data_IF_877688778036
#
_entry.id   IF_877688778036
#
_cell.length_a   1.000
_cell.length_b   1.000
_cell.length_c   1.000
_cell.angle_alpha   90.00
_cell.angle_beta   90.00
_cell.angle_gamma   90.00
#
_symmetry.space_group_name_H-M   'P 1'
#
loop_
_entity.id
_entity.type
_entity.pdbx_description
1 polymer ?
#
# COMPACT_ATOMS: atom_id res chain seq x y z
N UNK A 1 26.81 8.67 23.13
CA UNK A 1 25.96 9.22 22.82
C UNK A 1 25.47 9.77 21.37
N UNK A 2 24.50 9.01 20.76
CA UNK A 2 23.14 8.57 21.30
C UNK A 2 22.69 7.08 20.31
N UNK A 3 22.13 5.91 21.29
CA UNK A 3 21.53 4.87 20.44
C UNK A 3 20.39 5.34 20.41
N UNK A 4 19.90 6.58 19.29
CA UNK A 4 18.22 6.18 18.52
C UNK A 4 18.14 4.93 17.76
N UNK A 5 18.16 4.16 18.65
CA UNK A 5 17.21 3.00 17.44
C UNK A 5 16.03 3.36 17.33
N UNK A 6 15.47 3.30 15.75
CA UNK A 6 14.63 3.75 15.49
C UNK A 6 13.48 2.39 15.77
N UNK A 7 12.49 2.87 16.57
CA UNK A 7 10.97 2.09 16.64
C UNK A 7 10.67 1.37 15.55
N UNK A 8 10.86 -0.34 15.69
CA UNK A 8 9.78 -1.06 14.91
C UNK A 8 8.92 -1.16 15.38
N UNK A 9 7.47 -1.14 14.77
CA UNK A 9 6.01 -1.26 14.89
C UNK A 9 5.64 -2.38 15.16
N UNK A 10 4.80 -3.08 15.78
CA UNK A 10 3.75 -4.32 15.65
C UNK A 10 2.80 -3.64 14.81
N UNK A 11 2.56 -4.86 13.79
CA UNK A 11 1.38 -4.66 12.49
C UNK A 11 0.43 -6.03 12.72
N UNK A 12 -0.50 -5.58 12.38
CA UNK A 12 -1.26 -7.04 11.90
C UNK A 12 -2.36 -6.94 10.71
N UNK A 13 -2.29 -7.80 9.84
CA UNK A 13 -2.68 -8.35 8.78
C UNK A 13 -4.54 -7.55 9.40
N UNK A 14 -5.13 -7.13 8.11
CA UNK A 14 -6.80 -6.58 8.61
C UNK A 14 -7.46 -6.77 6.94
N UNK A 15 -7.01 -6.65 6.23
CA UNK A 15 -7.98 -5.97 4.83
C UNK A 15 -7.05 -6.78 3.53
N UNK A 16 -7.66 -6.92 2.24
CA UNK A 16 -7.66 -7.06 0.99
C UNK A 16 -7.85 -6.15 -0.19
N UNK A 17 -7.51 -5.36 -1.32
CA UNK A 17 -8.41 -4.76 -2.30
C UNK A 17 -7.71 -4.42 -3.35
N UNK A 18 -8.02 -5.03 -4.30
CA UNK A 18 -8.01 -4.57 -5.68
C UNK A 18 -8.02 -3.20 -6.18
N UNK A 19 -7.09 -2.90 -6.95
CA UNK A 19 -6.97 -1.24 -7.24
C UNK A 19 -6.29 -1.02 -8.52
N UNK A 20 -6.37 -0.45 -9.06
CA UNK A 20 -5.46 0.86 -9.69
C UNK A 20 -4.69 1.87 -9.29
N UNK A 21 -3.48 1.86 -9.04
CA UNK A 21 -2.83 2.97 -8.21
C UNK A 21 -2.40 4.26 -9.25
N UNK A 22 -3.80 4.97 -9.32
CA UNK A 22 -3.02 6.23 -10.44
C UNK A 22 -2.55 7.85 -9.81
N UNK A 23 -2.11 7.97 -10.76
CA UNK A 23 -1.48 9.41 -10.50
C UNK A 23 -2.16 10.53 -11.43
N UNK A 24 -2.82 11.71 -10.94
CA UNK A 24 -3.42 12.48 -11.90
C UNK A 24 -3.21 13.45 -12.70
N UNK A 25 -2.00 13.90 -12.02
CA UNK A 25 -1.38 15.33 -12.06
C UNK A 25 -0.30 15.69 -13.36
N UNK A 26 -0.48 16.26 -14.28
CA UNK A 26 -0.27 17.02 -15.22
C UNK A 26 1.15 16.03 -16.17
N UNK A 27 2.37 16.31 -16.37
CA UNK A 27 3.14 15.63 -16.95
C UNK A 27 3.30 13.69 -16.51
N UNK A 28 2.93 14.07 -15.21
CA UNK A 28 3.34 12.48 -14.15
C UNK A 28 1.56 11.84 -14.47
N UNK A 29 0.74 12.22 -14.96
CA UNK A 29 -0.06 11.16 -15.19
C UNK A 29 -0.44 10.40 -15.72
N UNK A 30 -0.74 8.86 -14.85
CA UNK A 30 -0.61 7.75 -15.84
C UNK A 30 -0.65 6.64 -14.55
N UNK A 31 -1.37 5.09 -14.79
CA UNK A 31 -1.51 4.20 -13.75
C UNK A 31 -0.08 3.79 -13.34
N UNK A 32 0.27 2.89 -12.70
CA UNK A 32 1.59 2.38 -11.98
C UNK A 32 1.38 0.52 -12.78
N UNK A 33 2.32 0.44 -13.56
CA UNK A 33 2.31 -0.66 -14.12
C UNK A 33 3.54 -1.71 -14.17
N UNK A 34 3.56 -2.75 -14.20
CA UNK A 34 4.97 -3.70 -14.57
C UNK A 34 4.70 -4.20 -15.56
N UNK A 35 5.95 -3.67 -16.23
CA UNK A 35 6.29 -4.28 -17.82
C UNK A 35 6.61 -6.09 -17.85
N UNK A 36 5.85 -6.00 -18.72
CA UNK A 36 6.24 -7.62 -19.17
C UNK A 36 7.74 -7.39 -19.82
N UNK A 37 8.67 -8.66 -20.15
CA UNK A 37 9.96 -8.22 -21.06
C UNK A 37 9.70 -9.30 -22.44
N UNK A 38 10.50 -9.13 -23.18
CA UNK A 38 9.85 -9.63 -24.55
C UNK A 38 9.96 -11.33 -24.55
N UNK A 39 10.32 -11.82 -23.73
CA UNK A 39 9.88 -13.51 -23.49
C UNK A 39 8.78 -13.29 -22.76
N UNK A 40 8.03 -12.66 -22.69
CA UNK A 40 6.80 -12.79 -21.58
C UNK A 40 7.10 -12.40 -19.85
N UNK A 41 8.07 -12.84 -19.33
CA UNK A 41 8.80 -12.76 -18.22
C UNK A 41 8.11 -11.43 -17.30
N UNK A 42 7.43 -11.43 -16.17
CA UNK A 42 7.55 -9.89 -15.10
C UNK A 42 8.49 -9.08 -15.05
N UNK A 43 8.65 -8.16 -15.71
CA UNK A 43 9.72 -7.39 -15.58
C UNK A 43 10.03 -6.95 -13.68
N UNK A 44 10.92 -6.41 -13.34
CA UNK A 44 11.62 -6.11 -11.73
C UNK A 44 11.22 -4.98 -11.52
N UNK A 45 10.66 -4.42 -12.10
CA UNK A 45 10.76 -2.34 -11.86
C UNK A 45 9.21 -1.82 -12.07
N UNK A 46 8.90 -1.10 -11.09
CA UNK A 46 7.59 -0.30 -11.76
C UNK A 46 8.02 1.04 -12.49
N UNK A 47 6.56 1.25 -13.42
CA UNK A 47 6.39 1.98 -14.73
C UNK A 47 5.25 2.96 -14.04
N UNK A 48 5.14 3.81 -15.11
CA UNK A 48 3.25 4.61 -15.15
C UNK A 48 3.23 4.07 -16.85
N UNK A 49 2.24 4.05 -16.85
CA UNK A 49 1.87 3.72 -18.13
C UNK A 49 0.51 4.95 -18.18
N UNK A 50 0.73 6.28 -19.38
CA UNK A 50 -0.09 7.03 -19.62
C UNK A 50 -1.52 6.59 -19.52
N UNK A 51 -1.67 5.25 -20.76
CA UNK A 51 -2.94 4.77 -21.03
C UNK A 51 -3.02 3.46 -20.77
N UNK A 52 -4.28 3.16 -19.94
CA UNK A 52 -4.65 1.35 -19.90
C UNK A 52 -5.42 0.98 -21.02
N UNK A 53 -5.31 0.00 -21.64
CA UNK A 53 -5.54 -0.52 -23.06
C UNK A 53 -6.19 -1.65 -22.82
N UNK A 54 -7.21 -2.17 -23.34
CA UNK A 54 -6.94 -4.25 -22.80
C UNK A 54 -6.03 -5.09 -22.87
N UNK A 55 -4.73 -4.37 -23.36
CA UNK A 55 -3.55 -5.26 -23.73
C UNK A 55 -2.44 -5.62 -22.46
N UNK A 56 -2.96 -4.39 -21.56
CA UNK A 56 -1.89 -4.01 -20.46
C UNK A 56 -2.66 -3.90 -19.41
N UNK A 57 -4.33 -3.86 -19.33
CA UNK A 57 -4.89 -3.47 -17.97
C UNK A 57 -4.52 -4.99 -17.19
N UNK A 58 -3.82 -5.97 -17.12
CA UNK A 58 -3.63 -7.04 -16.47
C UNK A 58 -2.66 -6.38 -15.52
N UNK A 59 -1.57 -5.83 -16.16
CA UNK A 59 0.02 -5.61 -15.81
C UNK A 59 -0.16 -4.48 -15.00
N UNK A 60 -1.42 -3.49 -14.99
CA UNK A 60 -1.58 -2.16 -13.59
C UNK A 60 -2.49 -2.82 -12.59
N UNK A 61 -3.17 -3.83 -12.75
CA UNK A 61 -3.74 -4.61 -11.40
C UNK A 61 -3.00 -4.58 -9.92
N UNK A 62 -3.27 -3.71 -8.86
CA UNK A 62 -2.38 -4.16 -7.89
C UNK A 62 -3.41 -4.64 -6.56
N UNK A 63 -3.49 -5.72 -6.08
CA UNK A 63 -3.21 -6.38 -4.55
C UNK A 63 -2.80 -5.82 -3.78
N UNK A 64 -3.88 -4.77 -2.95
CA UNK A 64 -3.10 -3.94 -1.46
C UNK A 64 -3.60 -4.81 -0.55
N UNK A 65 -2.55 -5.26 0.55
CA UNK A 65 -2.55 -5.86 1.61
C UNK A 65 -2.57 -4.76 2.89
N UNK A 66 -3.71 -4.67 3.38
CA UNK A 66 -3.48 -3.26 4.89
C UNK A 66 -3.68 -4.01 6.18
N UNK A 67 -2.57 -3.40 6.62
CA UNK A 67 -2.29 -3.61 8.04
C UNK A 67 -3.02 -2.76 9.12
N UNK A 68 -3.68 -2.75 10.10
CA UNK A 68 -3.83 -2.63 11.42
C UNK A 68 -2.08 -1.97 12.53
N UNK A 69 -2.08 -1.47 12.96
CA UNK A 69 -0.93 -0.96 14.19
C UNK A 69 -1.36 -0.37 15.39
N UNK A 70 0.28 -0.97 16.19
CA UNK A 70 -0.10 -0.69 17.84
C UNK A 70 0.92 -0.23 18.26
N UNK A 71 1.30 0.86 18.54
CA UNK A 71 0.18 1.84 18.53
C UNK A 71 -0.64 2.54 17.12
N UNK A 72 -1.75 2.84 17.37
CA UNK A 72 -2.49 3.71 15.60
C UNK A 72 -1.57 4.80 15.38
N UNK A 73 -1.12 4.97 14.02
CA UNK A 73 -0.51 5.91 13.31
C UNK A 73 -0.99 6.41 12.56
N UNK A 74 -1.14 7.87 11.87
CA UNK A 74 -1.72 8.67 10.98
C UNK A 74 -1.13 8.03 9.54
N UNK A 75 -2.53 7.33 8.77
CA UNK A 75 -1.76 6.40 7.58
C UNK A 75 -2.50 5.20 8.07
N UNK A 76 -2.23 4.54 6.92
CA UNK A 76 -2.34 2.75 6.94
C UNK A 76 -1.36 2.21 6.16
N UNK A 77 -0.50 1.19 6.98
CA UNK A 77 0.62 0.76 6.33
C UNK A 77 -0.19 -0.74 5.66
N UNK A 78 0.30 -0.63 4.42
CA UNK A 78 0.04 -1.70 3.14
C UNK A 78 1.72 -2.27 2.49
N UNK A 79 1.27 -3.39 1.62
CA UNK A 79 2.36 -3.93 1.06
C UNK A 79 1.27 -4.26 -0.21
N UNK A 80 2.20 -3.66 -1.53
CA UNK A 80 1.70 -3.93 -3.04
C UNK A 80 1.99 -4.76 -3.67
N UNK A 81 0.89 -5.38 -4.15
CA UNK A 81 1.20 -6.98 -5.02
C UNK A 81 0.77 -6.54 -6.67
N UNK A 82 1.33 -7.30 -7.71
CA UNK A 82 1.11 -6.74 -9.15
C UNK A 82 0.33 -7.53 -9.53
N UNK A 83 -0.77 -8.16 -9.31
CA UNK A 83 -1.47 -9.28 -9.23
C UNK A 83 -1.44 -10.40 -10.44
N UNK A 84 -0.97 -10.15 -11.81
CA UNK A 84 -0.54 -11.06 -12.75
C UNK A 84 0.40 -11.52 -12.81
N UNK A 85 1.58 -11.13 -11.92
CA UNK A 85 2.84 -11.68 -11.90
C UNK A 85 2.58 -12.13 -10.08
N UNK A 86 2.06 -11.84 -9.23
CA UNK A 86 2.37 -11.84 -7.87
C UNK A 86 3.69 -11.51 -6.99
N UNK A 87 3.99 -10.62 -7.44
CA UNK A 87 5.50 -9.65 -7.24
C UNK A 87 5.53 -8.49 -6.55
N UNK A 88 5.79 -7.98 -5.75
CA UNK A 88 5.64 -7.29 -4.59
C UNK A 88 6.36 -6.26 -4.63
N UNK A 89 5.78 -4.83 -4.40
CA UNK A 89 6.50 -3.64 -5.03
C UNK A 89 7.38 -3.61 -3.08
N UNK A 90 9.02 -3.31 -3.22
CA UNK A 90 10.03 -3.63 -1.76
C UNK A 90 11.01 -2.59 -1.90
N UNK A 91 11.42 -2.28 -1.45
CA UNK A 91 12.26 -1.49 -0.69
C UNK A 91 13.55 -2.43 -1.20
N UNK A 92 14.58 -2.30 -2.21
CA UNK A 92 15.76 -3.41 -2.17
C UNK A 92 16.55 -3.95 -1.08
N UNK A 93 16.72 -4.81 -0.93
CA UNK A 93 17.83 -5.31 0.08
C UNK A 93 19.16 -5.03 -0.43
N UNK A 94 19.91 -4.36 0.98
CA UNK A 94 20.88 -3.96 1.19
C UNK A 94 21.15 -2.44 0.55
N UNK A 95 19.98 -2.27 -0.53
CA UNK A 95 20.02 -0.55 -0.97
C UNK A 95 18.16 -0.27 -0.87
N UNK A 96 18.07 0.45 -0.09
CA UNK A 96 16.65 0.84 0.59
C UNK A 96 15.93 2.01 -0.32
N UNK A 97 17.04 2.71 -1.04
CA UNK A 97 16.06 3.87 -2.09
C UNK A 97 15.76 3.46 -2.96
N UNK A 98 16.40 2.18 -3.59
CA UNK A 98 15.95 1.75 -4.72
C UNK A 98 14.22 1.07 -4.79
N UNK A 99 13.43 1.21 -5.58
CA UNK A 99 12.36 0.59 -6.12
C UNK A 99 12.04 -0.56 -6.82
N UNK A 100 11.89 -1.63 -6.27
CA UNK A 100 12.06 -3.04 -7.00
C UNK A 100 10.54 -3.67 -6.92
N UNK A 101 10.52 -4.56 -7.89
CA UNK A 101 9.70 -6.13 -7.86
C UNK A 101 10.00 -7.01 -7.76
N UNK A 102 10.21 -7.60 -6.37
CA UNK A 102 10.64 -8.87 -6.22
C UNK A 102 9.39 -10.40 -5.86
N UNK A 103 9.71 -11.50 -6.18
CA UNK A 103 9.03 -12.50 -5.95
C UNK A 103 8.75 -12.92 -4.53
N UNK A 104 7.27 -13.52 -4.34
CA UNK A 104 7.49 -13.87 -2.79
C UNK A 104 8.57 -14.91 -2.20
N UNK A 105 9.14 -15.35 -2.55
CA UNK A 105 10.56 -16.66 -2.16
C UNK A 105 11.39 -15.46 -1.97
N UNK A 106 11.56 -14.32 -2.16
CA UNK A 106 12.86 -13.29 -1.74
C UNK A 106 12.73 -12.39 -0.43
N UNK A 107 11.79 -12.91 -0.03
CA UNK A 107 11.81 -12.27 1.80
C UNK A 107 11.19 -13.83 2.55
N UNK A 108 11.91 -13.40 3.98
CA UNK A 108 11.54 -14.11 4.94
C UNK A 108 10.25 -14.82 5.02
N UNK A 109 9.07 -14.05 4.54
CA UNK A 109 8.04 -15.08 5.03
C UNK A 109 7.16 -14.82 3.52
N UNK A 110 7.06 -15.36 2.85
CA UNK A 110 5.57 -15.36 1.44
C UNK A 110 4.51 -14.39 1.68
N UNK A 111 3.83 -15.46 1.87
CA UNK A 111 2.42 -14.65 2.72
C UNK A 111 2.41 -13.31 3.27
N UNK A 112 1.69 -12.46 2.30
CA UNK A 112 1.79 -11.20 3.11
C UNK A 112 1.07 -10.97 4.86
N UNK A 113 -0.11 -11.59 4.35
CA UNK A 113 -0.81 -11.77 5.84
C UNK A 113 -0.33 -11.70 6.86
N UNK A 114 1.09 -12.93 6.76
CA UNK A 114 2.00 -13.32 8.03
C UNK A 114 2.60 -12.48 8.30
N UNK A 115 2.87 -10.87 7.92
CA UNK A 115 4.01 -9.80 8.07
C UNK A 115 3.32 -9.30 9.76
N UNK A 116 4.28 -9.06 10.71
CA UNK A 116 3.54 -8.40 12.01
C UNK A 116 4.62 -7.02 12.06
N UNK A 117 5.55 -6.89 11.57
CA UNK A 117 6.57 -5.52 11.74
C UNK A 117 6.93 -4.66 10.41
N UNK A 118 7.27 -3.28 10.77
CA UNK A 118 7.71 -2.72 9.85
C UNK A 118 8.93 -2.93 9.23
N UNK A 119 9.71 -3.94 9.72
CA UNK A 119 10.51 -4.30 9.47
C UNK A 119 10.87 -5.19 8.09
N UNK A 120 9.82 -5.34 7.40
CA UNK A 120 9.62 -5.87 6.05
C UNK A 120 9.52 -4.96 4.74
N UNK A 121 10.64 -5.46 4.08
CA UNK A 121 10.93 -4.67 2.70
C UNK A 121 9.71 -4.15 1.80
N UNK A 122 8.47 -4.99 2.03
CA UNK A 122 7.41 -4.75 1.48
C UNK A 122 6.74 -4.00 2.03
N UNK A 123 7.01 -3.53 3.27
CA UNK A 123 6.02 -2.52 3.76
C UNK A 123 5.99 -1.31 3.12
N UNK A 124 4.57 -0.33 3.09
CA UNK A 124 4.58 1.31 2.83
C UNK A 124 3.35 1.69 3.91
N UNK A 125 3.93 3.10 4.41
CA UNK A 125 2.90 3.36 5.01
C UNK A 125 2.22 4.34 3.64
N UNK A 126 0.98 4.11 3.78
CA UNK A 126 -0.37 4.91 2.91
C UNK A 126 -0.69 6.29 3.65
N UNK A 127 -0.04 7.34 3.22
CA UNK A 127 -0.58 8.42 4.10
C UNK A 127 -1.31 9.47 2.99
N UNK A 128 -2.22 10.21 3.83
CA UNK A 128 -3.68 10.95 3.41
C UNK A 128 -2.26 12.08 2.91
N UNK A 129 -2.63 13.38 1.84
CA UNK A 129 -2.40 14.32 2.01
C UNK A 129 -2.75 15.25 1.91
N UNK A 130 -2.87 15.71 3.26
CA UNK A 130 -3.61 17.15 3.73
C UNK A 130 -3.24 18.36 2.54
N UNK A 131 -4.63 19.15 2.20
CA UNK A 131 -4.39 20.23 1.25
C UNK A 131 -4.45 19.91 0.10
N UNK A 132 -4.40 18.77 -0.31
CA UNK A 132 -4.41 18.80 -1.83
C UNK A 132 -5.87 19.37 -2.39
N UNK A 133 -5.80 20.54 -3.19
CA UNK A 133 -6.73 20.71 -3.49
C UNK A 133 -8.39 20.17 -4.07
N UNK A 134 -9.46 20.45 -2.98
CA UNK A 134 -10.51 19.59 -3.71
C UNK A 134 -10.83 20.47 -5.29
N UNK A 135 -10.60 19.37 -5.70
CA UNK A 135 -11.61 19.45 -7.20
C UNK A 135 -12.96 19.03 -7.05
N UNK A 136 -13.87 20.08 -7.65
CA UNK A 136 -15.23 20.63 -7.50
C UNK A 136 -16.31 19.82 -7.20
N UNK A 137 -15.85 18.16 -7.01
CA UNK A 137 -16.66 17.18 -6.96
C UNK A 137 -16.16 16.26 -6.07
N UNK A 138 -16.63 15.77 -4.83
CA UNK A 138 -16.53 15.41 -3.80
C UNK A 138 -15.30 14.02 -3.69
N UNK A 139 -14.35 14.07 -2.43
CA UNK A 139 -13.71 13.20 -2.05
C UNK A 139 -12.39 12.23 -2.13
N UNK A 140 -12.05 12.70 -3.61
CA UNK A 140 -10.95 11.71 -4.06
C UNK A 140 -9.77 12.78 -3.07
N UNK A 141 -8.95 11.64 -2.17
CA UNK A 141 -8.24 11.91 -1.30
C UNK A 141 -7.20 11.23 -2.19
N UNK A 142 -5.75 11.97 -1.85
CA UNK A 142 -4.12 11.69 -2.95
C UNK A 142 -3.90 11.55 -2.00
N UNK A 143 -2.48 10.38 -2.13
CA UNK A 143 -1.99 9.65 -0.55
C UNK A 143 -0.36 9.71 -1.31
N UNK A 144 0.89 9.56 -0.14
CA UNK A 144 2.03 9.32 -0.86
C UNK A 144 2.05 7.43 -0.37
N UNK A 145 2.87 6.82 -0.77
CA UNK A 145 3.36 5.57 -0.06
C UNK A 145 4.97 5.39 0.49
N UNK A 146 4.95 5.96 1.70
CA UNK A 146 6.69 6.32 2.09
C UNK A 146 6.65 4.53 2.69
N UNK A 147 7.96 4.14 2.28
CA UNK A 147 8.72 2.81 2.63
C UNK A 147 8.94 3.06 4.09
N UNK A 148 8.70 2.06 4.72
CA UNK A 148 9.00 1.99 5.96
C UNK A 148 10.72 1.75 6.09
N UNK A 149 11.31 0.55 5.29
CA UNK A 149 12.95 0.50 5.31
C UNK A 149 13.75 1.76 4.56
N UNK A 150 12.86 2.30 3.68
CA UNK A 150 13.94 3.00 3.24
C UNK A 150 13.80 4.66 4.06
N UNK A 151 12.73 5.15 5.15
CA UNK A 151 12.46 5.83 5.77
C UNK A 151 13.51 5.34 7.28
N UNK A 152 13.80 4.55 7.07
CA UNK A 152 14.61 4.18 8.47
C UNK A 152 13.58 3.80 9.15
N UNK A 153 12.88 3.34 9.53
CA UNK A 153 11.57 2.95 9.87
C UNK A 153 10.70 4.30 10.55
N UNK A 154 10.75 5.65 10.15
CA UNK A 154 10.23 6.62 10.67
C UNK A 154 9.09 7.01 9.32
N UNK A 155 8.13 5.77 8.20
CA UNK A 155 8.09 6.97 7.48
C UNK A 155 7.14 7.82 7.72
N UNK A 156 6.50 8.22 8.75
CA UNK A 156 5.50 9.18 9.32
C UNK A 156 5.86 10.50 9.62
N UNK A 157 7.20 10.58 9.85
CA UNK A 157 8.02 11.86 9.70
C UNK A 157 8.22 12.39 7.95
N UNK A 158 7.98 13.44 7.90
CA UNK A 158 8.44 13.93 6.19
C UNK A 158 10.02 13.97 5.58
N UNK A 159 10.36 14.38 6.82
CA UNK A 159 11.83 15.00 6.63
C UNK A 159 12.45 13.15 6.62
N UNK A 160 12.19 12.33 7.02
CA UNK A 160 12.86 10.90 6.52
C UNK A 160 12.04 10.13 5.52
N UNK A 161 11.11 10.55 5.64
CA UNK A 161 9.93 9.47 4.21
C UNK A 161 10.36 9.70 3.26
N UNK A 162 10.90 8.47 2.47
CA UNK A 162 10.95 7.89 1.24
C UNK A 162 9.95 7.44 0.88
N UNK A 163 9.54 8.10 -0.34
CA UNK A 163 8.07 8.11 -1.03
C UNK A 163 8.21 7.55 -2.17
N UNK A 164 7.22 6.58 -3.02
CA UNK A 164 7.24 6.20 -4.58
C UNK A 164 7.29 7.71 -5.30
N UNK A 165 7.68 7.69 -6.21
CA UNK A 165 8.34 8.87 -7.01
C UNK A 165 8.52 8.37 -8.37
N UNK A 166 7.32 9.18 -9.27
CA UNK A 166 7.27 9.33 -10.65
C UNK A 166 8.14 10.03 -11.20
N UNK A 167 8.85 9.63 -12.34
CA UNK A 167 9.94 10.59 -13.11
C UNK A 167 9.42 11.21 -14.54
N UNK A 168 9.62 12.26 -14.65
CA UNK A 168 9.20 12.34 -15.93
C UNK A 168 9.19 12.21 -17.22
N UNK A 169 10.30 11.49 -17.27
CA UNK A 169 10.11 10.19 -18.77
C UNK A 169 9.14 9.15 -18.10
N UNK A 170 8.12 8.15 -19.27
CA UNK A 170 7.89 7.41 -18.73
C UNK A 170 8.40 6.37 -19.18
N UNK A 171 9.76 6.51 -19.60
CA UNK A 171 10.66 5.34 -19.83
C UNK A 171 11.52 4.54 -18.67
N UNK A 172 11.50 5.89 -17.52
CA UNK A 172 12.07 5.41 -16.39
C UNK A 172 11.38 5.00 -15.36
N UNK A 173 11.79 3.92 -14.23
CA UNK A 173 11.10 3.63 -13.69
C UNK A 173 10.73 4.26 -12.12
N UNK A 174 9.79 4.12 -11.43
CA UNK A 174 9.62 4.63 -10.33
C UNK A 174 10.70 4.67 -9.19
N UNK A 175 10.78 5.35 -8.36
CA UNK A 175 11.74 5.55 -7.08
C UNK A 175 11.42 5.85 -5.72
N UNK A 176 12.16 5.59 -5.06
CA UNK A 176 12.19 5.87 -3.62
C UNK A 176 12.91 7.24 -3.57
N UNK A 177 12.04 8.12 -3.08
CA UNK A 177 12.51 9.77 -2.87
C UNK A 177 12.20 10.68 -1.79
N UNK A 178 12.94 11.39 -1.11
CA UNK A 178 12.35 12.43 0.21
C UNK A 178 10.84 12.55 -0.30
N UNK A 179 10.39 12.72 0.61
CA UNK A 179 8.59 13.75 0.45
C UNK A 179 9.27 14.86 -0.11
N UNK A 180 8.89 15.62 -0.92
CA UNK A 180 8.51 16.87 -1.16
C UNK A 180 10.53 17.12 -1.60
N UNK A 181 11.03 16.54 -2.12
CA UNK A 181 12.03 16.62 -2.41
C UNK A 181 12.17 16.70 -4.27
N UNK A 182 11.20 15.72 -4.69
CA UNK A 182 10.42 15.92 -6.42
C UNK A 182 9.40 16.56 -6.48
N UNK A 183 9.05 17.38 -7.70
CA UNK A 183 7.45 17.63 -7.36
C UNK A 183 6.74 16.93 -6.80
N UNK A 184 5.48 17.60 -6.20
CA UNK A 184 4.66 17.07 -5.19
C UNK A 184 3.54 16.30 -6.02
N UNK A 185 3.44 16.82 -7.37
CA UNK A 185 2.36 15.77 -7.89
C UNK A 185 3.18 14.34 -8.56
N UNK A 186 4.62 14.62 -8.66
CA UNK A 186 5.18 13.00 -8.86
C UNK A 186 4.90 12.16 -8.07
N UNK A 187 4.82 12.83 -6.92
CA UNK A 187 4.57 11.72 -5.54
C UNK A 187 2.91 11.42 -4.97
N UNK A 188 1.90 11.91 -5.76
CA UNK A 188 0.66 11.95 -5.12
C UNK A 188 -0.04 10.57 -6.09
N UNK A 189 -1.10 9.66 -5.11
CA UNK A 189 -1.71 8.95 -6.02
C UNK A 189 -2.54 8.61 -5.25
N UNK A 190 -3.57 7.84 -6.41
CA UNK A 190 -5.29 7.78 -5.78
C UNK A 190 -5.14 6.15 -6.31
N UNK A 191 -5.36 5.47 -5.13
CA UNK A 191 -5.62 3.78 -5.22
C UNK A 191 -7.32 3.95 -6.03
N UNK A 192 -8.03 3.71 -7.07
CA UNK A 192 -8.87 3.44 -7.46
C UNK A 192 -9.64 2.01 -7.37
N UNK A 193 -10.40 1.50 -6.68
CA UNK A 193 -10.97 0.52 -6.41
C UNK A 193 -11.58 -0.40 -7.51
N UNK A 194 -11.30 -1.62 -8.03
CA UNK A 194 -11.52 -2.49 -9.26
C UNK A 194 -12.90 -3.06 -8.54
N UNK A 195 -14.14 -2.57 -8.77
CA UNK A 195 -15.51 -3.58 -8.05
C UNK A 195 -15.44 -4.61 -8.04
N UNK A 196 -15.41 -5.27 -7.11
CA UNK A 196 -16.14 -7.13 -7.03
C UNK A 196 -15.10 -8.25 -6.20
N UNK A 197 -13.86 -7.32 -5.30
CA UNK A 197 -13.08 -8.39 -4.83
C UNK A 197 -12.56 -7.34 -3.74
N UNK A 198 -12.98 -7.67 -2.65
CA UNK A 198 -12.40 -7.13 -1.20
C UNK A 198 -12.81 -8.53 -0.08
N UNK A 199 -11.78 -9.01 -0.05
CA UNK A 199 -11.98 -10.08 1.21
C UNK A 199 -11.83 -9.75 2.61
N UNK A 200 -12.32 -9.22 3.50
CA UNK A 200 -12.49 -9.27 5.26
C UNK A 200 -12.26 -10.16 5.59
N UNK A 201 -11.11 -9.66 6.61
CA UNK A 201 -10.46 -10.93 7.63
C UNK A 201 -11.91 -11.13 8.42
N UNK A 202 -12.27 -12.69 8.39
CA UNK A 202 -13.21 -12.62 9.47
C UNK A 202 -12.76 -13.47 10.46
N UNK A 203 -12.37 -12.92 11.63
CA UNK A 203 -11.80 -13.14 12.77
C UNK A 203 -12.64 -12.50 14.20
N UNK A 204 -13.47 -12.54 14.23
CA UNK A 204 -14.27 -12.50 15.88
C UNK A 204 -15.58 -13.49 16.18
N UNK A 205 -15.64 -14.84 16.00
CA UNK A 205 -17.05 -15.40 16.96
C UNK A 205 -17.50 -13.74 17.35
N UNK A 206 -18.32 -13.37 17.14
CA UNK A 206 -19.91 -12.91 18.25
C UNK A 206 -20.16 -14.13 19.16
N UNK A 207 -19.93 -14.35 20.19
CA UNK A 207 -20.37 -15.61 21.31
C UNK A 207 -21.81 -14.84 21.50
N UNK A 208 -23.01 -15.07 20.75
CA UNK A 208 -24.80 -15.26 20.97
C UNK A 208 -24.29 -15.67 22.71
N UNK A 209 -24.83 -14.85 23.42
CA UNK A 209 -25.08 -15.20 24.71
C UNK A 209 -26.86 -14.85 24.36
N UNK A 210 -27.58 -16.32 24.84
CA UNK A 210 -28.73 -16.75 24.97
C UNK A 210 -28.96 -16.05 25.88
N UNK A 211 -30.20 -15.42 25.91
CA UNK A 211 -31.35 -14.78 26.46
C UNK A 211 -31.66 -15.53 27.15
N UNK A 212 -32.26 -16.19 27.88
CA UNK A 212 -33.56 -17.39 28.23
C UNK A 212 -34.68 -16.35 28.88
N UNK A 213 -35.39 -15.75 27.85
CA UNK A 213 -36.51 -14.96 28.79
C UNK A 213 -37.30 -16.65 29.01
N UNK A 214 -37.17 -16.78 30.27
CA UNK A 214 -37.97 -17.64 31.01
C UNK A 214 -39.20 -16.61 31.46
N UNK A 215 -40.80 -16.85 30.61
CA UNK A 215 -41.60 -16.81 30.97
C UNK A 215 -42.26 -17.59 32.10
N UNK A 216 -42.63 -16.74 33.36
CA UNK A 216 -43.19 -17.21 34.36
C UNK A 216 -43.86 -16.14 35.27
N UNK A 217 -45.44 -16.59 34.24
CA UNK A 217 -46.63 -15.59 35.36
C UNK A 217 -46.99 -17.13 35.70
N UNK A 218 -47.06 -16.60 37.15
CA UNK A 218 -47.52 -17.52 38.22
C UNK A 218 -48.28 -16.69 39.15
N UNK A 219 -49.20 -15.83 39.27
CA UNK A 219 -50.63 -15.61 40.47
C UNK A 219 -49.62 -15.13 41.94
N UNK A 220 -50.64 -14.25 42.18
CA UNK A 220 -50.72 -14.30 44.00
C UNK A 220 -50.49 -12.32 43.91
N UNK A 221 -51.26 -12.05 44.28
CA UNK A 221 -52.56 -11.69 45.40
C UNK A 221 -53.73 -11.02 44.14
#
# INVERSE_FOLDING_TARGET
>A
MAAGGEEQKTIQFDSTAVSQINNQYGTYKGTLIQHLKDNGEPGKKVYRTPNVTPRNKDETIVQMYSYKSIPPTDGTYVVLQFKESEMYAASKEGRPDVLVLEEPGEFDTEDAEAITTTADRRLFLMKPVLGAVPAADFAVTDFVFASCIASQQNPGDKNKARVITLLKSQRFPARLKREGRAPLESQYFQPVPLEGVSKLSDKHPVQEQEVQLGDRMSSLS
#
